data_IF_206822155471
#
_entry.id   IF_206822155471
#
_cell.length_a   1.000
_cell.length_b   1.000
_cell.length_c   1.000
_cell.angle_alpha   90.00
_cell.angle_beta   90.00
_cell.angle_gamma   90.00
#
_symmetry.space_group_name_H-M   'P 1'
#
loop_
_entity.id
_entity.type
_entity.pdbx_description
1 polymer ?
#
# COMPACT_ATOMS: atom_id res chain seq x y z
N UNK A 1 12.37 -4.28 0.98
CA UNK A 1 11.58 -3.07 1.27
C UNK A 1 10.46 -3.44 2.49
N UNK A 2 9.70 -4.68 2.66
CA UNK A 2 8.96 -5.07 3.69
C UNK A 2 10.00 -5.25 4.94
N UNK A 3 10.63 -5.83 4.75
CA UNK A 3 11.66 -6.27 6.25
C UNK A 3 12.45 -4.84 6.89
N UNK A 4 12.63 -4.15 6.12
CA UNK A 4 13.24 -2.68 6.74
C UNK A 4 12.18 -2.16 7.01
N UNK A 5 11.13 -1.80 6.25
CA UNK A 5 10.04 -1.21 7.54
C UNK A 5 9.75 -1.21 8.83
N UNK A 6 9.75 -2.93 8.43
CA UNK A 6 9.34 -3.31 10.08
C UNK A 6 10.07 -3.08 11.04
N UNK A 7 11.78 -3.39 10.75
CA UNK A 7 12.90 -2.69 11.24
C UNK A 7 12.60 -1.50 11.90
N UNK A 8 12.34 -1.03 11.14
CA UNK A 8 12.52 1.07 11.03
C UNK A 8 10.89 1.39 12.16
N UNK A 9 9.94 0.28 11.68
CA UNK A 9 8.96 -0.06 12.98
C UNK A 9 9.12 -0.53 14.39
N UNK A 10 9.80 -1.12 14.55
CA UNK A 10 10.75 -1.57 16.02
C UNK A 10 11.54 -0.97 16.72
N UNK A 11 12.33 -0.41 15.70
CA UNK A 11 13.32 0.56 16.26
C UNK A 11 12.43 1.45 16.27
N UNK A 12 11.14 2.43 16.17
CA UNK A 12 11.03 3.68 16.30
C UNK A 12 9.59 3.32 17.64
N UNK A 13 9.01 2.06 17.86
CA UNK A 13 8.80 1.88 19.56
C UNK A 13 9.41 1.74 20.41
N UNK A 14 10.59 1.43 20.11
CA UNK A 14 11.56 1.42 20.75
C UNK A 14 12.39 3.07 21.48
N UNK A 15 12.62 3.55 20.55
CA UNK A 15 12.85 4.75 20.78
C UNK A 15 11.67 5.84 21.23
N UNK A 16 10.87 5.24 21.34
CA UNK A 16 9.71 6.18 21.93
C UNK A 16 9.72 5.97 23.35
N UNK A 17 9.28 3.96 23.57
CA UNK A 17 9.30 3.43 25.14
C UNK A 17 10.90 3.97 25.59
N UNK A 18 12.11 4.58 24.85
CA UNK A 18 13.10 5.43 25.95
C UNK A 18 12.66 6.12 27.02
N UNK A 19 11.90 7.08 26.42
CA UNK A 19 11.29 8.09 26.81
C UNK A 19 10.03 8.29 27.24
N UNK A 20 9.57 6.80 27.89
CA UNK A 20 8.64 6.70 28.40
C UNK A 20 7.14 6.98 27.99
N UNK A 21 7.29 7.65 26.52
CA UNK A 21 5.83 7.73 26.18
C UNK A 21 5.29 6.78 25.28
N UNK A 22 5.40 5.62 25.45
CA UNK A 22 4.97 4.36 24.46
C UNK A 22 5.27 3.48 26.09
N UNK A 23 4.16 2.33 26.00
CA UNK A 23 4.62 0.85 26.85
C UNK A 23 4.56 0.15 25.75
N UNK A 24 5.95 -0.74 26.00
CA UNK A 24 6.55 -1.93 24.87
C UNK A 24 5.61 -3.11 25.16
N UNK A 25 4.40 -2.83 23.92
CA UNK A 25 4.04 -4.43 23.64
C UNK A 25 4.02 -5.34 22.94
N UNK A 26 4.02 -6.59 22.65
CA UNK A 26 4.42 -7.44 21.66
C UNK A 26 3.15 -7.52 20.63
N UNK A 27 1.77 -6.97 20.97
CA UNK A 27 1.05 -6.83 20.82
C UNK A 27 0.88 -5.71 19.89
N UNK A 28 1.38 -4.80 19.84
CA UNK A 28 1.57 -3.35 18.73
C UNK A 28 2.60 -4.15 17.70
N UNK A 29 3.75 -4.57 18.37
CA UNK A 29 4.94 -5.16 17.45
C UNK A 29 4.58 -6.01 16.44
N UNK A 30 3.42 -7.04 16.53
CA UNK A 30 3.09 -7.85 15.73
C UNK A 30 1.59 -7.25 14.75
N UNK A 31 0.98 -6.25 15.67
CA UNK A 31 -0.10 -5.47 14.80
C UNK A 31 0.23 -5.27 13.66
N UNK A 32 1.79 -4.42 13.06
CA UNK A 32 1.81 -4.06 12.54
C UNK A 32 1.54 -4.52 10.90
N UNK A 33 2.92 -5.49 10.83
CA UNK A 33 3.24 -6.63 10.03
C UNK A 33 1.84 -7.40 9.68
N UNK A 34 0.86 -7.65 10.68
CA UNK A 34 -0.37 -8.49 10.07
C UNK A 34 -1.29 -7.55 9.57
N UNK A 35 -1.48 -6.49 9.85
CA UNK A 35 -2.32 -5.42 9.13
C UNK A 35 -2.14 -5.12 7.90
N UNK A 36 -0.27 -4.93 7.41
CA UNK A 36 0.26 -4.49 6.68
C UNK A 36 0.00 -5.81 5.72
N UNK A 37 0.01 -7.03 5.60
CA UNK A 37 -0.40 -8.51 5.06
C UNK A 37 -1.34 -8.61 4.81
N UNK A 38 -2.73 -7.97 5.48
CA UNK A 38 -3.82 -7.96 5.44
C UNK A 38 -4.54 -7.32 4.90
N UNK A 39 -3.97 -5.71 4.93
CA UNK A 39 -3.96 -4.85 3.96
C UNK A 39 -3.27 -5.02 2.41
N UNK A 40 -2.70 -6.10 2.28
CA UNK A 40 -1.83 -6.43 1.30
C UNK A 40 -2.64 -7.16 -0.02
N UNK A 41 -3.19 -8.44 1.19
CA UNK A 41 -3.88 -9.68 0.28
C UNK A 41 -5.04 -9.08 0.26
N UNK A 42 -5.62 -7.96 0.86
CA UNK A 42 -7.38 -7.58 -0.02
C UNK A 42 -6.60 -7.02 -0.79
N UNK A 43 -5.72 -6.37 -1.11
CA UNK A 43 -5.17 -5.09 -2.38
C UNK A 43 -4.80 -5.66 -3.15
N UNK A 44 -4.46 -6.95 -3.26
CA UNK A 44 -3.95 -8.16 -4.03
C UNK A 44 -4.75 -8.78 -4.64
N UNK A 45 -5.97 -8.83 -4.06
CA UNK A 45 -7.47 -9.36 -4.72
C UNK A 45 -7.73 -8.82 -5.75
N UNK A 46 -7.82 -9.89 -7.10
CA UNK A 46 -8.01 -9.23 -8.31
C UNK A 46 -9.15 -9.72 -8.22
N UNK A 47 -9.92 -8.42 -8.61
CA UNK A 47 -10.87 -7.82 -8.91
C UNK A 47 -10.90 -8.11 -10.23
N UNK A 48 -11.42 -9.25 -11.05
CA UNK A 48 -11.68 -9.74 -12.28
C UNK A 48 -10.47 -10.32 -12.68
N UNK A 49 -9.66 -11.35 -12.98
CA UNK A 49 -8.97 -11.57 -14.13
C UNK A 49 -9.63 -12.17 -15.39
N UNK A 50 -9.79 -11.19 -15.98
CA UNK A 50 -10.41 -10.70 -17.28
C UNK A 50 -10.35 -9.04 -18.07
N UNK A 51 -10.10 -8.47 -17.26
CA UNK A 51 -9.25 -7.06 -17.50
C UNK A 51 -8.04 -7.33 -17.64
N UNK A 52 -7.28 -8.03 -18.93
CA UNK A 52 -6.11 -7.68 -19.59
C UNK A 52 -5.35 -6.26 -19.21
N UNK A 53 -4.25 -6.41 -18.70
CA UNK A 53 -3.91 -5.01 -18.35
C UNK A 53 -3.15 -4.04 -19.50
N UNK A 54 -3.58 -4.75 -20.63
CA UNK A 54 -2.94 -3.88 -22.47
C UNK A 54 -3.76 -2.76 -22.88
N UNK A 55 -5.28 -2.71 -21.77
CA UNK A 55 -6.25 -2.42 -22.70
C UNK A 55 -5.96 -0.52 -21.75
N UNK A 56 -5.65 -0.51 -20.34
CA UNK A 56 -5.81 0.96 -19.96
C UNK A 56 -4.63 1.71 -20.66
N UNK A 57 -4.05 1.43 -21.11
CA UNK A 57 -2.65 2.03 -21.27
C UNK A 57 -2.98 2.70 -23.15
N UNK A 58 -3.46 2.26 -23.81
CA UNK A 58 -4.65 2.42 -25.19
C UNK A 58 -5.51 3.22 -24.59
N UNK A 59 -6.52 2.92 -23.37
CA UNK A 59 -7.63 3.79 -23.58
C UNK A 59 -7.78 5.16 -22.97
N UNK A 60 -6.73 5.05 -21.96
CA UNK A 60 -6.26 6.30 -21.33
C UNK A 60 -6.12 7.44 -22.22
N UNK A 61 -4.73 7.07 -23.29
CA UNK A 61 -4.76 7.59 -24.40
C UNK A 61 -5.34 8.09 -25.67
N UNK A 62 -6.47 7.21 -25.41
CA UNK A 62 -7.44 7.52 -26.63
C UNK A 62 -9.08 8.36 -25.87
N UNK A 63 -8.96 8.11 -24.62
CA UNK A 63 -9.42 8.95 -23.97
C UNK A 63 -9.34 11.03 -23.79
N UNK A 64 -8.03 11.12 -23.83
CA UNK A 64 -7.47 12.04 -24.29
C UNK A 64 -7.49 12.52 -25.26
N UNK A 65 -7.31 11.82 -26.51
CA UNK A 65 -7.23 12.18 -27.76
C UNK A 65 -8.66 12.63 -28.23
N UNK A 66 -9.89 11.61 -27.53
CA UNK A 66 -10.92 12.03 -27.82
C UNK A 66 -11.67 12.93 -27.71
N UNK A 67 -11.51 13.33 -26.53
CA UNK A 67 -11.23 14.78 -25.64
C UNK A 67 -11.00 16.04 -26.26
N UNK A 68 -9.45 15.58 -26.71
CA UNK A 68 -8.87 16.79 -27.24
C UNK A 68 -9.48 17.36 -28.80
N UNK A 69 -10.37 16.32 -29.56
CA UNK A 69 -11.12 16.95 -30.80
C UNK A 69 -12.28 17.19 -30.29
N UNK A 70 -12.89 17.25 -29.33
CA UNK A 70 -14.45 17.49 -28.84
C UNK A 70 -14.43 18.67 -28.47
N UNK A 71 -13.16 19.63 -28.31
CA UNK A 71 -12.82 20.82 -27.51
C UNK A 71 -12.95 21.94 -28.71
N UNK A 72 -13.20 21.24 -29.96
CA UNK A 72 -13.15 22.43 -31.30
C UNK A 72 -13.99 22.86 -31.76
#
# INVERSE_FOLDING_TARGET
MAIAGFLASIGCMHYFHTFGFIEESWRMTFGFPVVSVAASLVQSHPNNTELDDNLTVPLAHHSWLVASFYDV
#
